data_IF_535301257695
#
_entry.id   IF_535301257695
#
_cell.length_a   1.000
_cell.length_b   1.000
_cell.length_c   1.000
_cell.angle_alpha   90.00
_cell.angle_beta   90.00
_cell.angle_gamma   90.00
#
_symmetry.space_group_name_H-M   'P 1'
#
loop_
_entity.id
_entity.type
_entity.pdbx_description
1 polymer ?
#
# COMPACT_ATOMS: atom_id res chain seq x y z
N UNK A 1 -24.41 4.40 15.15
CA UNK A 1 -24.92 3.20 14.04
C UNK A 1 -23.22 2.73 13.71
N UNK A 2 -22.66 3.87 13.20
CA UNK A 2 -21.10 3.10 12.43
C UNK A 2 -19.42 2.59 13.50
N UNK A 3 -20.34 2.39 14.77
CA UNK A 3 -19.42 1.92 15.68
C UNK A 3 -18.55 1.45 15.61
N UNK A 4 -18.71 -0.16 15.27
CA UNK A 4 -18.12 -1.41 14.84
C UNK A 4 -17.35 -1.31 13.60
N UNK A 5 -17.80 -0.88 12.17
CA UNK A 5 -17.01 -0.38 11.37
C UNK A 5 -16.05 0.52 11.35
N UNK A 6 -16.03 1.70 12.21
CA UNK A 6 -14.81 2.49 12.33
C UNK A 6 -13.94 1.68 13.28
N UNK A 7 -14.59 0.90 14.37
CA UNK A 7 -13.46 0.35 14.93
C UNK A 7 -12.75 -0.88 14.47
N UNK A 8 -12.80 -1.65 13.45
CA UNK A 8 -12.13 -2.75 12.31
C UNK A 8 -11.61 -1.84 11.55
N UNK A 9 -12.17 -0.53 10.89
CA UNK A 9 -11.24 -0.30 10.08
C UNK A 9 -10.12 0.59 10.55
N UNK A 10 -10.38 1.52 11.76
CA UNK A 10 -9.15 1.55 12.72
C UNK A 10 -8.01 0.72 12.84
N UNK A 11 -8.15 -0.38 13.31
CA UNK A 11 -7.17 -1.80 13.14
C UNK A 11 -6.91 -1.77 12.06
N UNK A 12 -7.50 -1.99 10.79
CA UNK A 12 -6.86 -2.30 9.33
C UNK A 12 -6.03 -1.00 9.68
N UNK A 13 -6.29 0.20 9.21
CA UNK A 13 -5.56 1.33 9.41
C UNK A 13 -4.09 1.23 10.17
N UNK A 14 -4.43 1.21 11.17
CA UNK A 14 -3.18 0.60 12.33
C UNK A 14 -2.56 -0.50 11.87
N UNK A 15 -2.56 -2.04 11.74
CA UNK A 15 -2.12 -2.63 11.05
C UNK A 15 -1.24 -2.77 9.44
N UNK A 16 -1.74 -1.92 8.69
CA UNK A 16 -1.12 -1.38 7.53
C UNK A 16 0.54 -0.52 7.78
N UNK A 17 -0.23 0.71 8.45
CA UNK A 17 0.82 1.36 9.04
C UNK A 17 2.05 0.60 9.69
N UNK A 18 1.78 -0.41 10.92
CA UNK A 18 2.68 -1.01 11.00
C UNK A 18 3.29 -2.26 9.90
N UNK A 19 3.09 -2.66 9.00
CA UNK A 19 3.56 -3.23 8.27
C UNK A 19 4.29 -2.45 7.50
N UNK A 20 4.19 -1.16 7.02
CA UNK A 20 4.72 -0.08 6.20
C UNK A 20 6.12 0.51 7.20
N UNK A 21 6.00 -0.11 8.40
CA UNK A 21 7.34 0.54 9.10
C UNK A 21 6.99 2.21 10.10
N UNK A 22 6.12 2.66 9.53
CA UNK A 22 5.86 3.91 9.63
C UNK A 22 5.16 4.60 11.00
N UNK A 23 5.64 6.06 11.69
CA UNK A 23 5.07 6.23 12.85
C UNK A 23 3.46 7.32 12.86
N UNK A 24 2.76 7.24 13.40
CA UNK A 24 1.77 7.95 13.42
C UNK A 24 1.93 9.37 12.75
N UNK A 25 3.04 10.19 13.18
CA UNK A 25 2.96 11.63 12.31
C UNK A 25 3.50 11.37 11.39
N UNK A 26 4.32 10.70 10.81
CA UNK A 26 4.81 10.31 9.37
C UNK A 26 3.62 10.67 8.55
N UNK A 27 2.78 9.29 8.54
CA UNK A 27 1.80 9.34 7.89
C UNK A 27 0.46 10.31 8.08
N UNK A 28 0.30 11.07 9.24
CA UNK A 28 -0.42 12.17 8.88
C UNK A 28 0.35 13.72 8.25
N UNK A 29 1.97 13.48 8.63
CA UNK A 29 2.43 14.68 7.59
C UNK A 29 2.03 14.06 5.84
N UNK A 30 2.26 12.80 5.47
CA UNK A 30 2.15 12.55 4.21
C UNK A 30 0.63 12.90 3.60
N UNK A 31 -0.61 12.70 4.35
CA UNK A 31 -1.57 13.30 4.42
C UNK A 31 -2.30 14.70 4.94
N UNK A 32 -0.99 15.27 5.04
CA UNK A 32 -1.84 16.73 5.88
C UNK A 32 -2.52 16.94 6.60
N UNK A 33 -2.52 15.76 7.25
CA UNK A 33 -3.30 15.88 8.91
C UNK A 33 -2.39 16.00 10.40
N UNK A 34 -3.35 16.88 10.89
CA UNK A 34 -2.93 16.24 12.64
C UNK A 34 -2.90 14.99 13.30
N UNK A 35 -1.70 14.59 13.86
CA UNK A 35 -1.24 13.60 13.94
C UNK A 35 -2.71 13.29 15.11
N UNK A 36 -3.17 14.16 15.86
CA UNK A 36 -5.04 13.87 16.75
C UNK A 36 -5.83 13.23 15.86
N UNK A 37 -5.67 13.96 14.74
CA UNK A 37 -7.02 13.23 13.63
C UNK A 37 -6.54 12.03 13.34
N UNK A 38 -5.39 11.93 12.71
CA UNK A 38 -4.99 10.56 12.03
C UNK A 38 -5.24 9.42 13.12
N UNK A 39 -4.69 9.85 14.61
CA UNK A 39 -4.86 8.57 15.90
C UNK A 39 -6.15 8.40 16.09
N UNK A 40 -7.04 9.21 15.99
CA UNK A 40 -8.77 9.23 15.76
C UNK A 40 -9.23 8.11 14.65
N UNK A 41 -8.46 8.08 13.67
CA UNK A 41 -9.05 6.90 12.94
C UNK A 41 -8.55 5.60 13.30
N UNK A 42 -7.52 5.79 13.67
CA UNK A 42 -6.72 4.10 13.93
C UNK A 42 -7.54 3.55 15.15
N UNK A 43 -8.18 4.83 16.10
CA UNK A 43 -8.64 3.72 17.37
C UNK A 43 -10.16 3.97 17.47
N UNK A 44 -10.79 3.90 15.45
CA UNK A 44 -12.27 3.98 15.38
C UNK A 44 -13.25 4.90 15.72
N UNK A 45 -12.47 6.45 15.95
CA UNK A 45 -13.43 7.41 16.96
C UNK A 45 -13.43 8.31 15.50
N UNK A 46 -13.41 7.93 14.48
CA UNK A 46 -13.49 8.73 13.28
C UNK A 46 -13.35 7.79 11.77
N UNK A 47 -14.43 7.69 11.21
CA UNK A 47 -14.51 7.21 9.67
C UNK A 47 -13.49 8.21 8.97
N UNK A 48 -12.83 7.87 7.87
CA UNK A 48 -12.16 9.14 7.25
C UNK A 48 -12.97 9.49 5.74
N UNK A 49 -13.18 10.53 5.29
CA UNK A 49 -13.72 10.18 3.93
C UNK A 49 -13.28 9.39 2.88
N UNK A 50 -13.61 9.53 1.93
CA UNK A 50 -13.34 8.91 0.51
C UNK A 50 -11.58 9.41 0.31
N UNK A 51 -11.98 10.64 0.11
CA UNK A 51 -10.59 10.98 -0.34
C UNK A 51 -9.17 10.94 0.46
N UNK A 52 -9.15 10.98 1.96
CA UNK A 52 -8.34 10.72 2.98
C UNK A 52 -8.08 8.91 2.53
N UNK A 53 -9.70 8.61 2.51
CA UNK A 53 -9.17 7.03 2.32
C UNK A 53 -8.04 6.41 1.50
N UNK A 54 -8.24 7.09 -0.16
CA UNK A 54 -7.67 6.75 -1.31
C UNK A 54 -5.86 7.31 -0.38
N UNK A 55 -6.15 8.29 -0.27
CA UNK A 55 -4.56 8.62 0.24
C UNK A 55 -4.05 8.38 1.00
N UNK A 56 -4.51 7.11 2.21
CA UNK A 56 -3.74 5.91 3.00
C UNK A 56 -3.67 4.86 2.28
N UNK A 57 -4.35 4.50 1.28
CA UNK A 57 -4.44 3.68 0.62
C UNK A 57 -2.86 3.52 0.03
N UNK A 58 -2.78 4.72 -0.64
CA UNK A 58 -1.42 5.09 -1.34
C UNK A 58 -0.36 5.20 -0.52
N UNK A 59 -0.44 6.21 0.40
CA UNK A 59 0.63 5.54 1.84
C UNK A 59 1.09 4.90 2.35
N UNK A 60 0.06 3.82 2.81
CA UNK A 60 0.36 2.53 3.78
C UNK A 60 0.30 1.43 2.43
N UNK A 61 0.64 1.64 0.84
CA UNK A 61 0.61 0.76 0.16
C UNK A 61 -0.31 -0.17 -0.01
N UNK A 62 -1.92 -0.13 0.65
CA UNK A 62 -2.74 -1.31 0.33
C UNK A 62 -3.99 -0.51 -0.55
N UNK A 63 -4.60 -1.87 -0.93
CA UNK A 63 -5.63 -1.62 -1.74
C UNK A 63 -7.15 -1.31 -0.63
N UNK A 64 -7.57 -0.78 -1.26
CA UNK A 64 -8.88 -0.37 -1.23
C UNK A 64 -10.16 -1.69 -0.42
N UNK A 65 -9.87 -3.22 -0.91
CA UNK A 65 -10.51 -4.00 -0.65
C UNK A 65 -9.81 -4.73 0.75
N UNK A 66 -8.83 -4.47 0.68
CA UNK A 66 -8.11 -4.85 2.13
C UNK A 66 -8.16 -4.29 3.07
N UNK A 67 -8.09 -2.53 2.97
CA UNK A 67 -8.38 -1.90 3.68
C UNK A 67 -10.10 -1.49 4.25
N UNK A 68 -11.04 -1.89 3.07
CA UNK A 68 -12.45 -2.06 3.34
C UNK A 68 -12.93 -3.33 4.38
N UNK A 69 -12.23 -4.47 4.37
CA UNK A 69 -11.96 -5.81 4.36
C UNK A 69 -13.52 -6.27 3.45
N UNK A 70 -12.92 -5.55 2.40
CA UNK A 70 -14.05 -6.46 0.80
C UNK A 70 -13.29 -7.38 0.36
N UNK A 71 -12.10 -7.61 0.85
CA UNK A 71 -11.28 -8.91 0.28
C UNK A 71 -12.41 -9.98 1.22
N UNK A 72 -13.32 -10.98 -0.07
CA UNK A 72 -13.55 -12.42 0.15
C UNK A 72 -11.87 -13.13 0.19
N UNK A 73 -12.04 -13.91 0.98
CA UNK A 73 -11.12 -15.05 1.76
C UNK A 73 -11.05 -15.83 0.34
N UNK A 74 -9.96 -15.47 -0.52
CA UNK A 74 -10.00 -16.18 -1.75
C UNK A 74 -10.39 -15.51 -3.08
N UNK A 75 -10.49 -14.68 -2.64
CA UNK A 75 -10.87 -13.10 -4.13
C UNK A 75 -9.56 -13.06 -4.71
N UNK A 76 -9.26 -13.12 -6.09
CA UNK A 76 -8.43 -13.87 -7.42
C UNK A 76 -6.97 -12.31 -6.75
N UNK A 77 -7.40 -11.02 -6.54
CA UNK A 77 -6.46 -10.55 -6.34
C UNK A 77 -5.19 -9.95 -5.07
N UNK A 78 -5.68 -10.96 -4.21
CA UNK A 78 -4.37 -11.36 -3.00
C UNK A 78 -3.64 -12.46 -3.77
N UNK A 79 -3.62 -13.57 -3.94
CA UNK A 79 -2.77 -14.48 -4.95
C UNK A 79 -1.92 -13.96 -6.02
N UNK A 80 -3.13 -12.86 -7.10
CA UNK A 80 -2.38 -12.57 -8.34
C UNK A 80 -1.12 -11.54 -7.79
N UNK A 81 -1.55 -10.55 -6.49
CA UNK A 81 -0.77 -10.04 -6.07
C UNK A 81 0.91 -10.32 -5.30
N UNK A 82 0.73 -11.65 -4.86
CA UNK A 82 2.02 -12.60 -4.22
C UNK A 82 2.46 -12.98 -5.58
N UNK A 83 1.60 -13.39 -6.47
CA UNK A 83 3.05 -14.14 -7.57
C UNK A 83 3.65 -12.99 -8.06
N UNK A 84 2.81 -11.79 -8.52
CA UNK A 84 3.80 -10.67 -9.06
C UNK A 84 4.51 -9.90 -8.30
N UNK A 85 4.40 -9.60 -7.17
CA UNK A 85 5.23 -9.34 -6.07
C UNK A 85 6.49 -10.42 -6.02
N UNK A 86 6.56 -12.00 -6.30
CA UNK A 86 7.47 -13.08 -6.11
C UNK A 86 8.23 -12.67 -7.46
N UNK A 87 7.57 -12.57 -8.87
CA UNK A 87 8.06 -12.47 -9.52
C UNK A 87 8.96 -11.19 -9.99
N UNK A 88 8.67 -9.90 -9.46
CA UNK A 88 8.92 -8.60 -9.43
C UNK A 88 10.17 -8.71 -8.34
N UNK A 89 10.07 -9.68 -6.96
CA UNK A 89 11.28 -9.62 -6.44
C UNK A 89 12.34 -10.39 -7.31
N UNK A 90 11.94 -11.38 -8.29
CA UNK A 90 12.93 -12.32 -8.81
C UNK A 90 13.45 -11.52 -9.80
N UNK A 91 12.76 -10.63 -10.86
CA UNK A 91 13.38 -9.86 -11.50
C UNK A 91 14.29 -8.74 -11.28
N UNK A 92 14.20 -8.20 -10.04
CA UNK A 92 14.92 -7.30 -9.02
C UNK A 92 16.13 -7.73 -8.61
N UNK A 93 16.01 -9.07 -7.98
CA UNK A 93 17.36 -9.72 -7.81
C UNK A 93 17.94 -10.20 -9.03
N UNK A 94 17.68 -10.15 -10.13
CA UNK A 94 18.42 -10.63 -11.22
C UNK A 94 19.09 -9.16 -11.79
N UNK A 95 18.03 -8.35 -12.34
CA UNK A 95 18.91 -7.15 -12.48
C UNK A 95 20.18 -6.18 -11.20
N UNK A 96 19.84 -6.77 -10.73
CA UNK A 96 21.00 -6.50 -9.32
C UNK A 96 21.71 -7.05 -9.09
N UNK A 97 21.98 -8.29 -10.37
CA UNK A 97 23.22 -9.08 -9.68
C UNK A 97 23.69 -8.79 -11.41
N UNK A 98 23.00 -7.88 -12.23
CA UNK A 98 24.17 -7.59 -13.68
C UNK A 98 24.83 -6.47 -13.74
N UNK A 99 26.26 -7.35 -14.55
CA UNK A 99 27.12 -6.28 -15.19
C UNK A 99 26.56 -5.00 -15.41
N UNK A 100 27.23 -3.31 -15.32
CA UNK A 100 26.81 -2.15 -16.05
C UNK A 100 26.63 -2.47 -17.07
N UNK A 101 27.57 -3.01 -17.68
CA UNK A 101 27.36 -3.07 -19.56
C UNK A 101 26.01 -3.96 -19.52
N UNK A 102 25.33 -5.02 -19.51
CA UNK A 102 24.25 -5.41 -19.32
C UNK A 102 23.21 -4.96 -18.81
N UNK A 103 22.98 -3.85 -17.78
CA UNK A 103 21.93 -3.40 -17.06
C UNK A 103 21.54 -2.14 -17.78
N UNK A 104 22.48 -1.55 -18.94
CA UNK A 104 22.51 -0.35 -19.74
C UNK A 104 21.73 -1.24 -20.85
N UNK A 105 21.80 -2.43 -21.52
CA UNK A 105 20.62 -2.76 -22.45
C UNK A 105 19.47 -3.35 -21.82
N UNK A 106 19.25 -3.71 -20.33
CA UNK A 106 17.90 -3.71 -20.39
C UNK A 106 17.42 -2.78 -19.75
N UNK A 107 18.17 -1.47 -19.57
CA UNK A 107 17.15 -0.15 -19.66
C UNK A 107 16.48 0.29 -20.80
N UNK A 108 17.56 0.14 -21.73
CA UNK A 108 17.26 0.71 -23.11
C UNK A 108 16.25 -0.34 -23.98
N UNK A 109 15.79 -1.78 -23.50
CA UNK A 109 14.28 -2.77 -23.96
C UNK A 109 13.22 -2.21 -23.33
N UNK A 110 13.35 -1.81 -22.18
CA UNK A 110 12.18 -1.30 -21.00
C UNK A 110 11.50 -0.02 -21.93
N UNK A 111 12.59 0.93 -22.08
CA UNK A 111 12.21 1.98 -22.91
C UNK A 111 11.47 1.91 -24.20
N UNK A 112 11.83 0.91 -24.85
CA UNK A 112 11.17 0.44 -26.17
C UNK A 112 9.72 -0.65 -26.06
N UNK A 113 9.79 -1.11 -24.94
CA UNK A 113 8.68 -1.07 -24.22
C UNK A 113 7.65 -0.41 -24.15
N UNK A 114 7.83 0.34 -23.40
CA UNK A 114 6.66 1.61 -23.26
C UNK A 114 6.43 2.59 -23.79
N UNK A 115 7.03 2.69 -24.79
CA UNK A 115 6.85 3.38 -26.60
C UNK A 115 6.05 2.60 -27.31
N UNK A 116 5.79 2.01 -27.03
CA UNK A 116 5.06 0.89 -27.49
C UNK A 116 3.63 0.53 -27.45
#
# INVERSE_FOLDING_TARGET
>A
MYEAFAAELGHVIREARHRAGLRQDKVAEALQLSVPLYARMERGKMIPSVAVLRDLCLTLNVSSEALLHLATPGAPGDAASHEDLSSLRALLRRVRALPEARFQSFLSLLDTLEDA
#
